data_IF_342633576589
#
_entry.id   IF_342633576589
#
_cell.length_a   1.000
_cell.length_b   1.000
_cell.length_c   1.000
_cell.angle_alpha   90.00
_cell.angle_beta   90.00
_cell.angle_gamma   90.00
#
_symmetry.space_group_name_H-M   'P 1'
#
loop_
_entity.id
_entity.type
_entity.pdbx_description
1 polymer ?
#
# COMPACT_ATOMS: atom_id res chain seq x y z
N UNK A 1 11.07 -13.68 5.36
CA UNK A 1 11.14 -12.50 6.78
C UNK A 1 10.93 -11.34 6.01
N UNK A 2 9.54 -10.94 6.40
CA UNK A 2 8.85 -9.72 5.99
C UNK A 2 9.52 -8.24 6.78
N UNK A 3 10.09 -7.83 6.51
CA UNK A 3 10.77 -6.34 7.48
C UNK A 3 9.91 -4.89 7.29
N UNK A 4 9.53 -5.02 7.98
CA UNK A 4 8.29 -3.89 8.19
C UNK A 4 9.27 -2.74 7.68
N UNK A 5 9.21 -1.84 7.11
CA UNK A 5 9.60 -0.57 6.30
C UNK A 5 8.86 0.81 6.34
N UNK A 6 9.35 1.55 7.18
CA UNK A 6 7.84 2.79 6.89
C UNK A 6 8.43 4.67 6.98
N UNK A 7 7.70 4.57 5.73
CA UNK A 7 8.53 5.65 4.63
C UNK A 7 7.60 7.03 5.24
N UNK A 8 8.55 8.19 5.10
CA UNK A 8 8.16 9.67 4.75
C UNK A 8 8.87 10.32 3.86
N UNK A 9 8.61 11.02 2.79
CA UNK A 9 8.79 11.74 1.62
C UNK A 9 10.01 12.36 1.65
N UNK A 10 11.31 12.10 0.72
CA UNK A 10 12.02 13.26 0.33
C UNK A 10 13.48 12.81 -0.92
N UNK A 11 13.21 12.24 -1.88
CA UNK A 11 14.27 12.03 -2.92
C UNK A 11 14.28 12.46 -4.35
N UNK A 12 15.35 13.03 -4.77
CA UNK A 12 15.79 13.79 -6.03
C UNK A 12 16.10 12.47 -7.26
N UNK A 13 16.34 13.12 -8.79
CA UNK A 13 16.30 13.23 -10.00
C UNK A 13 15.95 11.56 -10.31
N UNK A 14 15.32 10.92 -11.29
CA UNK A 14 15.05 11.58 -12.50
C UNK A 14 13.62 11.21 -13.38
N UNK A 15 13.11 9.95 -13.13
CA UNK A 15 11.98 9.69 -13.48
C UNK A 15 11.48 8.46 -12.43
N UNK A 16 10.33 8.56 -11.86
CA UNK A 16 9.85 8.34 -10.88
C UNK A 16 8.17 8.67 -11.28
N UNK A 17 7.51 7.13 -10.89
CA UNK A 17 6.23 6.82 -10.59
C UNK A 17 5.07 6.81 -9.93
N UNK A 18 4.09 7.58 -9.27
CA UNK A 18 3.62 7.18 -8.35
C UNK A 18 2.33 6.66 -8.84
N UNK A 19 1.49 5.90 -8.23
CA UNK A 19 0.36 5.43 -8.64
C UNK A 19 -0.32 4.59 -7.82
N UNK A 20 -1.83 5.26 -7.47
CA UNK A 20 -2.64 4.54 -6.35
C UNK A 20 -3.48 3.65 -7.29
N UNK A 21 -3.43 2.31 -6.36
CA UNK A 21 -4.12 1.20 -6.98
C UNK A 21 -4.48 0.57 -5.60
N UNK A 22 -5.76 0.59 -5.44
CA UNK A 22 -7.29 1.41 -5.85
C UNK A 22 -6.11 3.31 -6.33
N UNK A 23 -7.44 3.88 -6.76
CA UNK A 23 -6.96 5.36 -7.22
C UNK A 23 -7.55 5.67 -6.04
N UNK A 24 -6.92 7.34 -5.95
CA UNK A 24 -7.91 8.18 -4.83
C UNK A 24 -7.71 9.36 -5.47
N UNK A 25 -9.14 10.19 -6.07
CA UNK A 25 -10.43 10.33 -5.18
C UNK A 25 -10.88 9.03 -6.16
N UNK A 26 -11.28 8.68 -7.10
CA UNK A 26 -12.34 7.61 -8.02
C UNK A 26 -12.33 6.43 -7.52
N UNK A 27 -11.52 5.58 -6.43
CA UNK A 27 -11.77 4.02 -6.02
C UNK A 27 -11.63 3.54 -7.36
N UNK A 28 -11.20 3.54 -8.32
CA UNK A 28 -10.88 2.71 -9.44
C UNK A 28 -9.59 1.89 -9.31
N UNK A 29 -9.80 0.75 -9.55
CA UNK A 29 -8.44 -0.30 -9.92
C UNK A 29 -8.56 -0.27 -11.13
N UNK A 30 -6.48 -0.45 -11.40
CA UNK A 30 -5.85 -0.32 -12.81
C UNK A 30 -5.89 -1.85 -13.02
N UNK A 31 -5.65 -2.36 -14.13
CA UNK A 31 -5.62 -3.67 -14.70
C UNK A 31 -4.16 -4.38 -14.24
N UNK A 32 -3.81 -4.91 -13.12
CA UNK A 32 -2.57 -5.81 -12.76
C UNK A 32 -1.50 -5.93 -13.70
N UNK A 33 -1.94 -6.61 -14.67
CA UNK A 33 -1.50 -6.58 -15.82
C UNK A 33 -0.76 -5.65 -17.13
N UNK A 34 -1.78 -4.65 -16.79
CA UNK A 34 -0.97 -3.10 -17.56
C UNK A 34 0.04 -2.60 -16.62
N UNK A 35 -0.51 -2.66 -15.16
CA UNK A 35 0.73 -2.19 -14.39
C UNK A 35 2.02 -2.98 -14.31
N UNK A 36 1.95 -3.97 -14.36
CA UNK A 36 3.26 -5.41 -14.39
C UNK A 36 4.02 -4.72 -15.79
N UNK A 37 3.38 -4.82 -17.18
CA UNK A 37 3.73 -4.09 -18.54
C UNK A 37 4.58 -2.80 -18.80
N UNK A 38 3.78 -1.95 -17.81
CA UNK A 38 3.98 -0.60 -17.43
C UNK A 38 5.72 -0.77 -17.01
N UNK A 39 5.64 -1.08 -15.72
CA UNK A 39 6.62 -1.35 -14.50
C UNK A 39 7.90 -2.27 -15.43
N UNK A 40 8.05 -2.90 -16.31
CA UNK A 40 8.67 -4.40 -16.90
C UNK A 40 9.07 -3.18 -17.89
N UNK A 41 8.16 -2.09 -18.72
CA UNK A 41 8.84 -1.53 -19.71
C UNK A 41 9.73 -0.13 -19.51
N UNK A 42 9.71 0.22 -18.45
CA UNK A 42 10.28 1.48 -17.87
C UNK A 42 11.46 0.71 -16.48
N UNK A 43 12.58 -0.21 -16.67
CA UNK A 43 13.03 -0.83 -16.17
C UNK A 43 13.83 0.63 -15.53
N UNK A 44 14.35 1.67 -15.87
CA UNK A 44 14.99 2.35 -14.88
C UNK A 44 14.35 3.32 -14.18
N UNK A 45 13.19 3.32 -14.78
CA UNK A 45 12.10 4.52 -13.59
C UNK A 45 11.90 3.61 -12.37
N UNK A 46 11.90 4.75 -11.31
CA UNK A 46 11.45 3.47 -9.94
C UNK A 46 9.99 4.28 -9.74
N UNK A 47 8.90 2.85 -9.60
CA UNK A 47 7.93 2.68 -9.53
C UNK A 47 7.37 3.22 -8.09
N UNK A 48 6.30 3.53 -7.18
CA UNK A 48 5.56 3.71 -5.94
C UNK A 48 4.22 3.84 -6.34
N UNK A 49 3.95 1.87 -6.28
CA UNK A 49 2.48 1.42 -6.33
C UNK A 49 1.82 1.83 -4.81
N UNK A 50 1.56 2.87 -4.55
CA UNK A 50 0.33 2.84 -3.28
C UNK A 50 -0.57 2.35 -3.27
N UNK A 51 -0.78 1.28 -2.52
CA UNK A 51 -2.18 0.07 -1.92
C UNK A 51 -2.50 0.26 -0.86
N UNK A 52 -2.92 2.27 -0.53
CA UNK A 52 -3.66 2.09 0.87
C UNK A 52 -5.00 1.64 0.96
N UNK A 53 -5.03 1.07 -0.34
CA UNK A 53 -6.60 0.74 -0.03
C UNK A 53 -6.96 -1.00 -0.52
N UNK A 54 -5.43 -1.46 -0.48
CA UNK A 54 -5.55 -2.91 -1.19
C UNK A 54 -6.20 -4.11 -0.11
N UNK A 55 -6.55 -3.84 1.22
CA UNK A 55 -7.90 -4.90 1.75
C UNK A 55 -8.81 -4.74 1.01
N UNK A 56 -9.54 -3.76 0.29
CA UNK A 56 -10.59 -3.93 0.25
C UNK A 56 -10.84 -4.26 -1.35
N UNK A 57 -9.45 -4.62 -2.51
CA UNK A 57 -9.82 -5.27 -3.69
C UNK A 57 -9.52 -6.07 -3.88
N UNK A 58 -8.35 -6.39 -2.75
CA UNK A 58 -7.51 -7.71 -2.68
C UNK A 58 -6.22 -8.08 -3.70
N UNK A 59 -5.99 -7.20 -4.74
CA UNK A 59 -5.23 -7.39 -6.07
C UNK A 59 -4.46 -6.49 -5.70
N UNK A 60 -3.17 -6.79 -5.84
CA UNK A 60 -1.39 -5.98 -5.95
C UNK A 60 -0.80 -6.46 -6.49
N UNK A 61 0.34 -6.17 -6.85
CA UNK A 61 1.42 -6.05 -7.62
C UNK A 61 2.89 -6.66 -6.98
N UNK A 62 2.35 -7.10 -5.81
CA UNK A 62 3.64 -7.44 -5.18
C UNK A 62 4.16 -9.44 -5.60
N UNK A 63 3.92 -9.56 -6.17
CA UNK A 63 4.17 -10.17 -6.24
C UNK A 63 5.30 -10.64 -7.71
N UNK A 64 5.52 -9.20 -8.21
CA UNK A 64 6.52 -8.74 -8.91
C UNK A 64 8.13 -8.34 -8.32
N UNK A 65 7.91 -8.08 -7.17
CA UNK A 65 9.09 -7.74 -6.40
C UNK A 65 10.21 -8.47 -5.90
N UNK A 66 10.26 -10.34 -6.65
CA UNK A 66 11.17 -10.85 -6.74
C UNK A 66 11.98 -10.51 -8.15
N UNK A 67 11.12 -10.07 -9.28
CA UNK A 67 11.92 -10.19 -10.56
C UNK A 67 12.05 -8.42 -10.84
N UNK A 68 11.67 -7.65 -10.03
CA UNK A 68 12.07 -6.21 -10.51
C UNK A 68 12.06 -5.17 -8.87
N UNK A 69 13.64 -4.94 -9.41
CA UNK A 69 14.07 -3.98 -8.38
C UNK A 69 13.56 -2.31 -8.56
N UNK A 70 13.10 -2.17 -9.33
CA UNK A 70 12.39 -0.86 -9.51
C UNK A 70 10.96 -0.59 -9.15
N UNK A 71 10.32 -1.59 -8.45
CA UNK A 71 9.22 -1.11 -7.20
C UNK A 71 9.27 -1.23 -6.13
N UNK A 72 8.69 0.14 -5.59
CA UNK A 72 8.54 0.23 -4.10
C UNK A 72 6.95 -0.15 -3.72
N UNK A 73 6.51 -1.01 -2.74
CA UNK A 73 5.06 -1.23 -2.75
C UNK A 73 4.52 -0.43 -1.91
N UNK A 74 3.58 0.77 -0.90
CA UNK A 74 3.12 1.24 0.14
C UNK A 74 1.59 0.96 0.75
N UNK A 75 1.61 0.22 1.75
CA UNK A 75 0.43 -0.06 2.44
C UNK A 75 -0.07 0.75 3.89
N UNK A 76 -0.62 0.65 4.53
CA UNK A 76 -1.26 2.16 5.32
C UNK A 76 -2.26 0.71 6.43
N UNK A 77 -1.77 0.76 7.61
CA UNK A 77 -2.95 0.61 8.80
C UNK A 77 -4.14 1.78 9.27
N UNK A 78 -3.94 3.03 8.50
CA UNK A 78 -5.28 4.24 8.84
C UNK A 78 -6.72 3.57 7.96
N UNK A 79 -6.49 2.65 7.11
CA UNK A 79 -7.59 2.18 6.40
C UNK A 79 -8.77 0.89 6.92
N UNK A 80 -8.27 -0.15 6.47
CA UNK A 80 -8.89 -1.41 7.12
C UNK A 80 -8.89 -1.51 8.50
N UNK A 81 -7.62 -1.41 9.06
CA UNK A 81 -7.10 -1.73 10.16
C UNK A 81 -7.52 -0.36 11.35
N UNK A 82 -8.22 0.62 10.60
CA UNK A 82 -8.71 1.59 11.72
C UNK A 82 -8.06 2.43 12.58
N UNK A 83 -6.71 2.54 12.20
CA UNK A 83 -5.33 2.82 12.70
C UNK A 83 -5.16 4.59 12.27
N UNK A 84 -6.42 5.19 12.08
CA UNK A 84 -5.29 6.23 11.14
C UNK A 84 -4.72 7.39 12.07
N UNK A 85 -5.10 7.40 13.38
CA UNK A 85 -4.08 8.86 14.12
C UNK A 85 -3.00 7.81 14.74
N UNK A 86 -2.75 6.43 14.27
CA UNK A 86 -1.55 5.86 14.95
C UNK A 86 -0.38 6.21 13.87
N UNK A 87 -0.80 6.47 12.78
CA UNK A 87 0.68 7.27 11.98
C UNK A 87 1.59 6.22 11.43
N UNK A 88 0.88 4.83 11.33
CA UNK A 88 1.87 3.44 10.88
C UNK A 88 1.26 3.14 9.56
N UNK A 89 2.40 2.42 8.73
CA UNK A 89 2.51 2.20 7.85
C UNK A 89 3.43 1.34 6.90
N UNK A 90 3.27 0.44 6.17
CA UNK A 90 5.01 -0.11 5.61
C UNK A 90 5.02 -0.17 4.08
N UNK A 91 6.30 -0.31 3.88
CA UNK A 91 6.68 -0.78 2.83
C UNK A 91 6.90 -2.43 1.83
N UNK A 92 6.78 -2.74 1.05
CA UNK A 92 7.27 -4.09 0.71
C UNK A 92 8.77 -3.53 -0.88
N UNK A 93 9.56 -3.70 -1.00
CA UNK A 93 10.65 -3.30 -2.01
C UNK A 93 11.79 -4.73 -2.23
N UNK A 94 12.55 -4.12 -3.18
CA UNK A 94 14.32 -4.72 -3.14
C UNK A 94 15.01 -4.79 -1.69
N UNK A 95 15.96 -5.02 -1.41
CA UNK A 95 16.31 -5.00 -0.37
C UNK A 95 17.58 -3.77 -0.17
N UNK A 96 18.07 -3.67 -1.45
CA UNK A 96 18.76 -2.83 -1.76
C UNK A 96 17.72 -1.43 -1.75
N UNK A 97 16.65 -1.40 -2.23
CA UNK A 97 15.93 0.16 -2.18
C UNK A 97 15.74 0.06 -0.74
N UNK A 98 15.44 -1.05 0.66
CA UNK A 98 14.89 -0.68 1.85
C UNK A 98 16.62 -0.36 2.53
N UNK A 99 17.55 -0.59 2.07
CA UNK A 99 18.61 -0.20 2.72
C UNK A 99 18.96 1.41 2.42
N UNK A 100 18.52 1.99 1.24
CA UNK A 100 18.53 3.36 1.01
C UNK A 100 17.28 3.97 1.57
N UNK A 101 16.76 3.18 1.66
CA UNK A 101 15.35 4.10 2.82
C UNK A 101 15.76 3.89 4.02
N UNK A 102 16.21 3.01 4.87
CA UNK A 102 16.74 2.99 6.25
C UNK A 102 17.92 4.47 6.35
N UNK A 103 18.92 4.81 5.26
CA UNK A 103 19.89 5.49 5.76
C UNK A 103 18.87 6.43 5.69
N UNK A 104 17.75 6.78 5.27
CA UNK A 104 16.98 8.02 5.21
C UNK A 104 16.05 8.60 5.83
N UNK A 105 15.30 7.66 6.55
CA UNK A 105 14.52 7.57 7.84
C UNK A 105 14.96 8.14 9.05
N UNK A 106 14.12 8.70 9.59
CA UNK A 106 14.89 9.20 11.19
C UNK A 106 14.41 7.64 11.90
N UNK A 107 15.50 7.66 12.47
CA UNK A 107 15.39 5.59 13.23
C UNK A 107 14.29 5.79 14.23
N UNK A 108 13.54 7.17 14.49
CA UNK A 108 12.16 6.72 15.60
C UNK A 108 11.05 7.70 15.12
N UNK A 109 11.32 7.38 13.99
CA UNK A 109 9.89 7.76 13.10
C UNK A 109 8.41 7.08 13.42
N UNK A 110 8.44 6.25 14.42
CA UNK A 110 7.29 5.60 14.93
C UNK A 110 7.31 5.47 16.17
N UNK A 111 6.12 6.06 16.65
CA UNK A 111 5.78 5.83 18.35
C UNK A 111 5.97 4.64 18.68
N UNK A 112 6.41 4.27 19.93
CA UNK A 112 6.00 2.79 20.63
C UNK A 112 4.29 2.67 20.06
N UNK A 113 3.36 3.46 21.06
CA UNK A 113 2.25 2.53 20.88
C UNK A 113 1.59 2.51 19.31
N UNK A 114 2.04 3.30 18.55
CA UNK A 114 1.66 2.59 17.34
C UNK A 114 2.35 1.21 16.76
N UNK A 115 3.21 1.04 17.53
CA UNK A 115 4.18 -0.22 17.12
C UNK A 115 2.84 -1.27 17.77
N UNK A 116 2.84 -1.06 19.26
CA UNK A 116 1.72 -1.69 20.05
C UNK A 116 0.51 -1.98 19.06
N UNK A 117 -0.01 -0.37 18.82
CA UNK A 117 -1.54 -1.13 17.96
C UNK A 117 -1.43 -1.85 16.63
N UNK A 118 -0.48 -1.61 15.98
CA UNK A 118 -0.72 -2.34 14.73
C UNK A 118 -0.14 -3.78 14.46
N UNK A 119 0.92 -4.22 15.73
CA UNK A 119 1.06 -5.78 16.08
C UNK A 119 -0.44 -6.31 16.76
N UNK A 120 -1.32 -5.55 18.00
CA UNK A 120 -2.40 -6.19 18.31
C UNK A 120 -3.17 -5.85 16.71
N UNK A 121 -3.61 -5.29 15.66
CA UNK A 121 -3.98 -5.12 14.94
C UNK A 121 -4.19 -6.52 13.89
N UNK A 122 -2.66 -6.42 13.71
CA UNK A 122 -2.04 -8.10 12.86
C UNK A 122 -2.58 -9.46 13.21
N UNK A 123 -3.05 -9.02 14.80
CA UNK A 123 -3.00 -10.59 15.23
C UNK A 123 -4.48 -10.91 15.11
N UNK A 124 -5.04 -9.54 15.51
CA UNK A 124 -6.72 -9.91 15.19
C UNK A 124 -7.07 -9.62 13.54
N UNK A 125 -6.42 -10.37 12.83
CA UNK A 125 -7.00 -10.29 11.34
C UNK A 125 -8.08 -10.66 11.03
N UNK A 126 -9.03 -11.46 11.97
CA UNK A 126 -10.50 -11.87 11.44
C UNK A 126 -11.43 -10.47 11.62
N UNK A 127 -11.22 -9.41 12.64
CA UNK A 127 -11.40 -8.44 12.85
C UNK A 127 -11.78 -7.29 11.93
N UNK A 128 -10.92 -7.22 11.10
CA UNK A 128 -10.17 -6.18 9.89
C UNK A 128 -11.28 -7.19 8.62
N UNK A 129 -10.80 -8.48 8.26
CA UNK A 129 -11.57 -9.16 7.82
C UNK A 129 -13.25 -8.62 7.67
N UNK A 130 -13.74 -9.31 8.75
CA UNK A 130 -15.14 -8.45 8.81
C UNK A 130 -15.21 -7.32 8.65
N UNK A 131 -14.80 -6.55 9.14
CA UNK A 131 -14.91 -4.84 9.19
C UNK A 131 -14.40 -4.55 7.03
N UNK A 132 -13.85 -5.26 6.76
CA UNK A 132 -13.68 -5.17 5.11
C UNK A 132 -14.49 -5.39 4.82
N UNK A 133 -15.01 -6.62 4.75
CA UNK A 133 -16.36 -7.12 4.38
C UNK A 133 -17.69 -6.25 4.50
N UNK A 134 -18.11 -5.73 5.59
CA UNK A 134 -19.09 -4.84 5.74
C UNK A 134 -19.15 -3.59 4.96
N UNK A 135 -17.54 -2.77 4.35
CA UNK A 135 -17.63 -1.84 3.64
C UNK A 135 -17.95 -2.17 2.06
N UNK A 136 -17.14 -3.41 1.89
CA UNK A 136 -17.50 -3.19 0.61
C UNK A 136 -18.60 -3.94 0.23
N UNK A 137 -19.45 -4.80 1.37
CA UNK A 137 -21.16 -4.87 1.14
C UNK A 137 -21.61 -3.50 0.93
N UNK A 138 -21.81 -2.84 1.46
CA UNK A 138 -22.08 -1.40 1.72
C UNK A 138 -21.79 -0.79 0.43
N UNK A 139 -20.46 -0.89 -0.08
CA UNK A 139 -19.83 0.12 -1.60
C UNK A 139 -21.13 -0.52 -2.72
N UNK A 140 -20.85 -1.85 -2.93
CA UNK A 140 -21.78 -2.46 -3.67
C UNK A 140 -23.56 -2.21 -4.04
N UNK A 141 -23.62 -2.36 -2.74
CA UNK A 141 -25.03 -1.95 -2.51
C UNK A 141 -25.18 -0.33 -2.99
N UNK A 142 -24.24 0.72 -2.37
CA UNK A 142 -24.93 2.47 -3.46
C UNK A 142 -24.23 2.54 -4.67
N UNK A 143 -23.22 1.52 -5.17
CA UNK A 143 -23.28 1.43 -7.23
C UNK A 143 -24.27 0.52 -7.37
N UNK A 144 -25.14 -0.21 -6.84
CA UNK A 144 -26.49 -0.54 -7.08
C UNK A 144 -27.80 0.41 -7.68
N UNK A 145 -27.93 1.66 -6.36
CA UNK A 145 -28.18 2.45 -6.17
C UNK A 145 -28.50 3.28 -7.32
N UNK A 146 -26.99 3.82 -7.32
CA UNK A 146 -26.80 4.95 -8.48
C UNK A 146 -27.30 4.11 -9.86
N UNK A 147 -26.74 2.50 -10.21
CA UNK A 147 -26.82 2.35 -11.43
C UNK A 147 -28.66 2.35 -12.03
N UNK A 148 -29.23 2.45 -10.74
CA UNK A 148 -30.93 2.43 -10.95
C UNK A 148 -31.70 3.73 -11.11
N UNK A 149 -30.96 4.47 -11.06
CA UNK A 149 -31.26 5.76 -10.97
C UNK A 149 -31.10 6.43 -12.51
#
# INVERSE_FOLDING_TARGET
>A
MIKLVILIYFFTSNQKSYICNPNNPTGTLHDILKLESLITKYGDMLFVIDEAYYEFCGKSVAYLLPTMQNLIITRTFSKAFGLASFRIGYCLSSAQNIATLNLLRNAKNITHLSQVAAIAALKDKEYMESYVKEIVLFLNALDFIYLTL
#
